data_IF_452129002488
#
_entry.id   IF_452129002488
#
_cell.length_a   1.000
_cell.length_b   1.000
_cell.length_c   1.000
_cell.angle_alpha   90.00
_cell.angle_beta   90.00
_cell.angle_gamma   90.00
#
_symmetry.space_group_name_H-M   'P 1'
#
loop_
_entity.id
_entity.type
_entity.pdbx_description
1 polymer ?
#
# COMPACT_ATOMS: atom_id res chain seq x y z
N UNK A 1 0.81 31.47 7.06
CA UNK A 1 2.08 29.96 7.53
C UNK A 1 2.32 29.24 6.62
N UNK A 2 3.04 28.67 5.69
CA UNK A 2 3.30 27.90 4.49
C UNK A 2 3.18 26.55 4.99
N UNK A 3 2.21 25.57 4.84
CA UNK A 3 2.00 24.52 5.04
C UNK A 3 3.28 23.20 4.66
N UNK A 4 3.45 22.69 5.75
CA UNK A 4 4.96 21.48 5.17
C UNK A 4 4.70 20.89 4.47
N UNK A 5 5.79 20.29 3.65
CA UNK A 5 5.18 19.05 2.35
C UNK A 5 4.77 17.94 2.95
N UNK A 6 4.86 18.07 3.86
CA UNK A 6 4.31 16.51 4.31
C UNK A 6 2.32 16.75 4.93
N UNK A 7 2.19 17.86 4.28
CA UNK A 7 0.58 17.89 4.61
C UNK A 7 0.25 18.07 2.90
N UNK A 8 -0.63 17.36 2.59
CA UNK A 8 -1.15 17.37 1.06
C UNK A 8 0.33 16.97 0.69
N UNK A 9 0.86 15.42 0.42
CA UNK A 9 1.86 15.05 0.00
C UNK A 9 1.27 15.00 -1.59
N UNK A 10 0.69 15.22 -2.47
CA UNK A 10 0.42 15.28 -3.49
C UNK A 10 0.79 13.75 -4.79
N UNK A 11 0.85 12.72 -3.67
CA UNK A 11 1.26 11.24 -3.72
C UNK A 11 -0.86 10.82 -4.40
N UNK A 12 -1.12 10.82 -5.97
CA UNK A 12 -2.10 10.09 -5.74
C UNK A 12 -2.87 10.73 -5.04
N UNK A 13 -4.21 10.40 -4.00
CA UNK A 13 -5.07 10.60 -3.08
C UNK A 13 -4.98 10.83 -1.53
N UNK A 14 -2.96 10.72 -1.41
CA UNK A 14 -2.31 10.84 0.18
C UNK A 14 -2.35 11.84 0.22
N UNK A 15 -2.47 12.63 1.19
CA UNK A 15 -2.50 13.60 2.12
C UNK A 15 -1.64 13.94 3.11
N UNK A 16 -1.55 12.18 3.70
CA UNK A 16 -0.34 12.21 4.63
C UNK A 16 0.03 11.14 5.17
N UNK A 17 1.10 11.06 5.69
CA UNK A 17 2.03 9.51 5.83
C UNK A 17 2.62 9.68 7.37
N UNK A 18 2.72 9.06 8.92
CA UNK A 18 2.09 9.08 9.24
C UNK A 18 2.79 7.65 10.06
N UNK A 19 3.31 7.53 11.11
CA UNK A 19 3.26 6.49 12.51
C UNK A 19 3.29 7.17 13.58
N UNK A 20 2.74 5.59 14.47
CA UNK A 20 3.05 6.18 16.01
C UNK A 20 3.89 5.25 16.49
N UNK A 21 4.65 6.00 16.97
CA UNK A 21 6.20 5.26 17.69
C UNK A 21 5.83 5.73 19.43
N UNK A 22 7.04 4.83 20.28
CA UNK A 22 7.35 5.07 21.46
C UNK A 22 8.20 6.26 21.38
N UNK A 23 7.99 7.23 22.35
CA UNK A 23 8.43 8.30 22.84
C UNK A 23 10.32 8.14 23.00
N UNK A 24 10.53 6.79 23.41
CA UNK A 24 11.73 6.74 24.03
C UNK A 24 12.88 6.55 22.45
N UNK A 25 12.17 6.50 21.12
CA UNK A 25 12.72 5.89 20.18
C UNK A 25 12.71 7.29 18.98
N UNK A 26 11.41 8.05 19.28
CA UNK A 26 12.00 9.70 18.85
C UNK A 26 13.59 10.11 17.81
N UNK A 27 14.07 10.25 19.18
CA UNK A 27 15.45 10.86 18.61
C UNK A 27 15.80 9.67 17.20
N UNK A 28 15.87 8.43 17.30
CA UNK A 28 16.22 7.72 16.25
C UNK A 28 15.14 8.07 14.84
N UNK A 29 13.87 8.11 15.55
CA UNK A 29 13.16 8.77 13.95
C UNK A 29 13.36 10.14 13.08
N UNK A 30 13.50 11.02 14.25
CA UNK A 30 13.82 12.58 13.76
C UNK A 30 15.23 12.55 12.88
N UNK A 31 16.13 11.72 13.48
CA UNK A 31 17.38 11.79 12.27
C UNK A 31 17.42 10.46 11.03
N UNK A 32 15.96 10.58 10.89
CA UNK A 32 15.39 9.48 9.54
C UNK A 32 14.30 10.50 8.96
N UNK A 33 14.41 11.96 9.64
CA UNK A 33 13.64 13.04 8.57
C UNK A 33 12.02 12.46 9.26
N UNK A 34 12.32 12.14 10.15
CA UNK A 34 10.84 12.04 10.88
C UNK A 34 10.34 13.37 11.77
N UNK A 35 9.44 14.00 11.36
CA UNK A 35 8.26 15.27 12.37
C UNK A 35 7.45 14.56 12.99
N UNK A 36 6.95 15.45 14.26
CA UNK A 36 5.78 15.66 14.89
C UNK A 36 4.52 16.22 14.19
N UNK A 37 3.75 15.81 14.90
CA UNK A 37 2.52 16.52 14.32
C UNK A 37 2.58 18.56 14.90
N UNK A 38 3.09 19.16 15.47
CA UNK A 38 3.66 20.42 15.50
C UNK A 38 4.68 20.80 14.49
N UNK A 39 5.77 19.94 14.54
CA UNK A 39 6.94 20.47 13.46
C UNK A 39 6.31 20.45 12.12
N UNK A 40 5.18 19.83 11.25
CA UNK A 40 4.68 19.78 10.33
C UNK A 40 3.49 21.15 10.39
N UNK A 41 3.34 21.72 11.45
CA UNK A 41 2.47 22.85 11.55
C UNK A 41 1.01 22.53 11.65
N UNK A 42 0.37 21.53 11.84
CA UNK A 42 -0.51 21.18 13.06
C UNK A 42 -1.13 21.65 14.10
N UNK A 43 -2.45 21.66 14.82
CA UNK A 43 -2.01 22.66 15.55
C UNK A 43 -2.40 21.27 16.92
N UNK A 44 -2.04 22.10 18.35
CA UNK A 44 -1.90 20.73 19.05
C UNK A 44 -3.50 20.68 19.67
N UNK A 45 -3.81 19.79 19.96
CA UNK A 45 -5.43 19.64 20.83
C UNK A 45 -6.36 19.51 19.82
N UNK A 46 -6.04 18.68 18.20
CA UNK A 46 -7.07 18.05 18.18
C UNK A 46 -7.89 17.04 18.38
N UNK A 47 -8.75 17.11 18.94
CA UNK A 47 -9.83 16.25 19.90
C UNK A 47 -10.72 15.02 18.67
N UNK A 48 -10.35 15.46 17.65
CA UNK A 48 -10.75 14.44 16.32
C UNK A 48 -9.44 13.82 15.76
N UNK A 49 -8.16 14.24 16.52
CA UNK A 49 -7.01 13.15 15.95
C UNK A 49 -7.34 11.95 15.62
N UNK A 50 -7.58 11.65 17.22
CA UNK A 50 -7.81 9.90 17.04
C UNK A 50 -8.85 9.39 16.28
N UNK A 51 -9.06 9.76 15.69
CA UNK A 51 -10.49 8.86 14.09
C UNK A 51 -9.42 8.64 13.19
N UNK A 52 -8.38 9.86 12.91
CA UNK A 52 -7.70 9.54 11.55
C UNK A 52 -6.09 9.07 12.09
N UNK A 53 -5.58 8.65 13.47
CA UNK A 53 -3.99 8.32 13.91
C UNK A 53 -4.06 7.11 14.89
N UNK A 54 -5.88 6.80 15.14
CA UNK A 54 -6.48 6.11 16.30
C UNK A 54 -5.68 6.33 17.84
N UNK A 55 -5.89 5.67 18.87
CA UNK A 55 -5.78 5.92 20.15
C UNK A 55 -4.28 6.04 19.94
N UNK A 56 -3.49 6.95 20.75
CA UNK A 56 -2.30 7.53 21.21
C UNK A 56 -1.58 7.22 22.82
N UNK A 57 -0.86 6.57 22.81
CA UNK A 57 -0.68 6.04 24.30
C UNK A 57 0.35 7.11 24.66
N UNK A 58 -0.13 7.33 26.16
CA UNK A 58 0.95 8.41 26.91
C UNK A 58 2.18 8.10 26.61
N UNK A 59 2.94 6.92 26.73
CA UNK A 59 4.30 6.53 25.99
C UNK A 59 4.62 6.74 24.68
N UNK A 60 3.55 7.33 23.57
CA UNK A 60 3.75 7.43 22.41
C UNK A 60 3.52 8.64 21.73
N UNK A 61 4.13 8.58 20.28
CA UNK A 61 4.22 9.88 19.81
C UNK A 61 3.75 9.51 18.10
N UNK A 62 3.17 10.41 17.92
CA UNK A 62 2.73 10.31 16.29
C UNK A 62 3.83 11.17 15.54
N UNK A 63 4.14 10.54 14.31
CA UNK A 63 5.45 11.30 13.57
C UNK A 63 4.96 11.33 12.07
N UNK A 64 5.54 12.57 11.29
CA UNK A 64 4.86 12.28 9.62
C UNK A 64 6.09 12.13 8.90
N UNK A 65 6.42 12.08 8.02
CA UNK A 65 7.41 11.93 6.76
C UNK A 65 6.71 12.01 5.40
N UNK A 66 7.29 11.73 4.43
CA UNK A 66 7.04 11.54 2.72
C UNK A 66 7.27 10.30 2.60
N UNK A 67 6.77 9.49 1.63
CA UNK A 67 6.79 8.30 1.70
C UNK A 67 7.67 8.16 0.20
N UNK A 68 8.71 7.38 0.10
CA UNK A 68 9.78 7.68 -1.03
C UNK A 68 8.85 6.98 -2.30
N UNK A 69 8.47 7.20 -3.34
CA UNK A 69 7.92 7.43 -4.43
C UNK A 69 8.79 6.23 -5.39
N UNK A 70 8.26 4.95 -6.07
CA UNK A 70 8.99 4.31 -6.52
C UNK A 70 9.93 4.68 -7.75
N UNK A 71 9.43 5.81 -8.34
CA UNK A 71 10.03 6.60 -9.10
C UNK A 71 11.38 7.23 -8.80
N UNK A 72 11.52 7.37 -7.75
CA UNK A 72 12.81 7.74 -6.83
C UNK A 72 14.04 6.93 -6.27
N UNK A 73 13.55 5.52 -6.64
CA UNK A 73 14.22 3.95 -6.03
C UNK A 73 15.60 3.94 -7.31
N UNK A 74 16.66 3.51 -6.89
CA UNK A 74 17.39 2.84 -7.98
C UNK A 74 16.48 1.20 -8.11
N UNK A 75 16.68 0.61 -9.36
CA UNK A 75 16.31 0.01 -10.02
C UNK A 75 16.88 -1.70 -9.12
N UNK A 76 17.90 -1.42 -8.60
CA UNK A 76 18.35 -2.53 -8.09
C UNK A 76 17.72 -2.52 -6.45
N UNK A 77 17.03 -1.56 -6.30
CA UNK A 77 17.08 -1.52 -4.91
C UNK A 77 16.01 -2.25 -4.42
N UNK A 78 15.07 -3.15 -5.46
CA UNK A 78 13.42 -4.36 -5.43
C UNK A 78 14.22 -5.45 -5.33
N UNK A 79 15.26 -5.82 -6.09
CA UNK A 79 15.95 -7.06 -6.31
C UNK A 79 16.16 -7.67 -5.33
N UNK A 80 15.97 -8.88 -5.29
CA UNK A 80 16.47 -10.30 -4.12
C UNK A 80 16.04 -9.77 -3.26
N UNK A 81 14.81 -9.11 -2.87
CA UNK A 81 13.86 -8.73 -1.47
C UNK A 81 13.03 -9.92 -1.74
N UNK A 82 12.68 -10.43 -0.17
CA UNK A 82 11.95 -11.66 -0.05
C UNK A 82 10.50 -10.46 0.36
N UNK A 83 9.15 -11.42 -0.15
CA UNK A 83 7.67 -11.33 0.16
C UNK A 83 7.80 -11.77 1.36
N UNK A 84 7.60 -11.66 2.88
CA UNK A 84 7.33 -11.60 3.86
C UNK A 84 5.81 -11.74 4.34
N UNK A 85 5.42 -11.10 4.03
CA UNK A 85 3.72 -10.99 3.71
C UNK A 85 2.85 -10.19 2.90
N UNK A 86 1.94 -9.56 2.76
CA UNK A 86 1.24 -8.62 2.15
C UNK A 86 -0.11 -8.03 3.07
N UNK A 87 -0.64 -6.77 2.65
CA UNK A 87 -2.14 -6.27 2.68
C UNK A 87 -2.81 -6.16 1.98
N UNK A 88 -4.07 -5.82 2.24
CA UNK A 88 -5.20 -5.30 1.21
C UNK A 88 -5.45 -3.83 1.98
N UNK A 89 -4.99 -3.34 3.15
CA UNK A 89 -5.55 -2.55 3.77
C UNK A 89 -4.76 -0.99 4.11
N UNK A 90 -3.67 -1.07 3.36
CA UNK A 90 -2.51 0.16 3.47
C UNK A 90 -2.63 1.49 3.80
N UNK A 91 -4.28 2.00 4.07
CA UNK A 91 -3.91 3.13 3.71
C UNK A 91 -5.40 3.48 4.80
N UNK A 92 -5.76 4.78 5.21
CA UNK A 92 -7.36 5.28 6.10
C UNK A 92 -7.89 6.12 5.39
N UNK A 93 -8.83 6.45 5.79
CA UNK A 93 -9.68 8.12 5.87
C UNK A 93 -10.13 8.79 7.11
N UNK A 94 -10.15 7.60 8.24
CA UNK A 94 -10.50 7.80 9.67
C UNK A 94 -11.41 6.60 9.78
N UNK A 95 -12.92 6.59 8.88
CA UNK A 95 -13.84 5.88 9.33
C UNK A 95 -13.66 4.47 8.36
N UNK A 96 -12.93 4.22 7.61
CA UNK A 96 -12.42 2.92 7.29
C UNK A 96 -10.96 3.38 6.34
N UNK A 97 -11.09 2.38 5.16
CA UNK A 97 -9.88 1.91 4.79
C UNK A 97 -10.03 2.56 3.18
N UNK A 98 -8.64 2.74 2.31
CA UNK A 98 -8.73 2.92 1.38
C UNK A 98 -8.71 1.77 0.39
N UNK A 99 -8.24 1.27 0.77
CA UNK A 99 -8.00 -0.79 -0.19
C UNK A 99 -6.92 -0.39 -0.48
N UNK A 100 -5.76 0.17 -0.27
CA UNK A 100 -4.40 0.35 -0.74
C UNK A 100 -3.64 -1.32 -0.61
N UNK A 101 -3.12 -1.87 -1.61
CA UNK A 101 -2.43 -3.32 -1.32
C UNK A 101 -0.94 -3.06 -1.80
N UNK A 102 -0.28 -3.58 -1.00
CA UNK A 102 0.79 -3.76 -0.87
C UNK A 102 1.74 -4.81 -0.32
N UNK A 103 3.27 -5.28 -0.64
CA UNK A 103 3.83 -6.65 -0.27
C UNK A 103 4.72 -6.23 0.92
N UNK A 104 4.41 -6.46 1.92
CA UNK A 104 5.11 -6.72 2.79
C UNK A 104 6.96 -7.09 2.66
N UNK A 105 7.84 -6.41 2.54
CA UNK A 105 10.00 -6.54 2.13
C UNK A 105 10.49 -7.20 3.02
N UNK A 106 11.11 -7.93 3.08
CA UNK A 106 12.70 -8.44 3.95
C UNK A 106 13.10 -6.84 4.74
N UNK A 107 12.94 -5.77 4.20
CA UNK A 107 13.54 -4.87 4.53
C UNK A 107 12.56 -4.06 5.50
N UNK A 108 11.76 -4.60 6.20
CA UNK A 108 10.20 -4.10 6.95
C UNK A 108 9.75 -2.94 6.06
N UNK A 109 9.74 -2.85 4.79
CA UNK A 109 8.90 -1.74 3.79
C UNK A 109 7.50 -2.76 3.13
N UNK A 110 6.88 -1.71 3.00
CA UNK A 110 5.49 -2.48 1.75
C UNK A 110 6.05 -1.70 0.64
N UNK A 111 5.90 -2.55 -0.31
CA UNK A 111 5.69 -1.78 -1.45
C UNK A 111 4.01 -1.53 -1.91
N UNK A 112 3.90 -0.28 -1.71
CA UNK A 112 2.73 -0.08 -1.56
C UNK A 112 2.07 0.53 -3.00
N UNK A 113 1.12 -0.14 -3.95
CA UNK A 113 0.27 0.20 -4.56
C UNK A 113 -0.74 1.20 -4.39
N UNK A 114 -1.10 2.48 -4.40
CA UNK A 114 -1.78 3.66 -3.36
C UNK A 114 -3.05 4.00 -4.28
N UNK A 115 -3.92 2.91 -5.07
CA UNK A 115 -5.05 3.23 -5.80
C UNK A 115 -6.11 2.62 -5.12
N UNK A 116 -7.16 3.36 -4.61
CA UNK A 116 -8.71 2.68 -4.43
C UNK A 116 -8.95 1.39 -4.62
N UNK A 117 -9.34 0.82 -3.60
CA UNK A 117 -9.75 -0.89 -3.92
C UNK A 117 -8.47 -1.56 -4.72
N UNK A 118 -7.03 -1.21 -4.40
CA UNK A 118 -6.22 -1.80 -5.57
C UNK A 118 -6.04 -3.33 -5.56
N UNK A 119 -6.53 -4.02 -4.60
CA UNK A 119 -6.54 -5.15 -4.57
C UNK A 119 -7.78 -5.94 -5.74
N UNK A 120 -8.40 -4.65 -6.41
CA UNK A 120 -9.25 -5.58 -7.39
C UNK A 120 -8.62 -4.96 -8.83
N UNK A 121 -6.89 -4.69 -8.97
CA UNK A 121 -6.17 -4.13 -9.46
C UNK A 121 -4.63 -4.73 -9.75
N UNK A 122 -4.91 -5.92 -8.63
CA UNK A 122 -3.39 -6.59 -8.84
C UNK A 122 -3.80 -7.94 -9.44
N UNK A 123 -3.17 -8.94 -10.04
CA UNK A 123 -3.36 -9.33 -10.80
C UNK A 123 -2.07 -10.21 -10.37
N UNK A 124 -2.54 -11.99 -9.88
CA UNK A 124 -0.76 -12.98 -9.61
C UNK A 124 -1.35 -14.20 -10.36
N UNK A 125 -0.35 -14.22 -10.99
CA UNK A 125 -1.03 -15.54 -12.54
C UNK A 125 -1.81 -15.15 -12.86
N UNK A 126 -2.28 -13.90 -13.50
CA UNK A 126 -3.67 -13.90 -14.08
C UNK A 126 -4.83 -13.95 -13.24
N UNK A 127 -4.76 -14.24 -11.62
CA UNK A 127 -6.14 -14.18 -10.43
C UNK A 127 -6.10 -12.81 -10.10
N UNK A 128 -6.97 -12.44 -9.86
CA UNK A 128 -6.79 -10.75 -9.46
C UNK A 128 -6.84 -10.95 -7.80
N UNK A 129 -6.68 -10.29 -6.53
CA UNK A 129 -6.28 -9.97 -5.49
C UNK A 129 -7.41 -10.59 -5.12
N UNK A 130 -8.13 -9.45 -4.87
CA UNK A 130 -9.41 -8.62 -4.41
C UNK A 130 -10.94 -9.20 -5.84
N UNK A 131 -12.09 -8.84 -5.60
CA UNK A 131 -12.77 -8.26 -6.47
C UNK A 131 -14.03 -8.33 -5.69
N UNK A 132 -15.33 -7.31 -6.61
CA UNK A 132 -16.64 -7.75 -6.18
C UNK A 132 -17.49 -9.06 -5.84
N UNK A 133 -17.40 -9.18 -4.56
CA UNK A 133 -18.64 -10.85 -3.98
C UNK A 133 -19.52 -10.98 -5.02
N UNK A 134 -19.91 -10.14 -5.50
CA UNK A 134 -21.06 -10.99 -6.89
C UNK A 134 -19.99 -11.83 -7.81
N UNK A 135 -18.95 -11.65 -7.80
CA UNK A 135 -18.19 -12.18 -8.79
C UNK A 135 -17.21 -13.41 -8.13
N UNK A 136 -17.64 -13.60 -6.96
CA UNK A 136 -16.55 -14.51 -6.58
C UNK A 136 -16.28 -15.93 -6.79
N UNK A 137 -17.93 -16.57 -7.36
CA UNK A 137 -17.83 -17.88 -7.73
C UNK A 137 -17.69 -17.85 -9.08
N UNK A 138 -17.58 -17.50 -9.52
CA UNK A 138 -16.59 -17.03 -11.36
C UNK A 138 -15.02 -17.00 -11.08
N UNK A 139 -15.00 -15.71 -10.75
CA UNK A 139 -13.05 -15.24 -10.36
C UNK A 139 -12.66 -15.90 -9.51
N UNK A 140 -12.98 -16.40 -8.20
CA UNK A 140 -12.20 -16.92 -7.54
C UNK A 140 -10.90 -16.16 -6.95
N UNK A 141 -11.13 -14.50 -6.78
CA UNK A 141 -10.01 -13.99 -6.26
C UNK A 141 -8.88 -15.39 -4.87
N UNK A 142 -8.22 -14.15 -5.13
CA UNK A 142 -7.10 -14.89 -4.34
C UNK A 142 -7.35 -14.57 -2.75
N UNK A 143 -7.93 -13.79 -2.18
CA UNK A 143 -8.53 -13.43 -0.61
C UNK A 143 -9.82 -12.38 -0.90
N UNK A 144 -10.55 -13.23 0.07
CA UNK A 144 -11.88 -12.60 0.58
C UNK A 144 -12.13 -12.37 1.86
N UNK A 145 -12.63 -11.45 2.46
CA UNK A 145 -12.53 -10.77 3.46
C UNK A 145 -14.51 -10.71 3.89
N UNK A 146 -15.41 -11.44 3.04
CA UNK A 146 -17.22 -10.71 3.16
C UNK A 146 -17.02 -11.93 3.61
N UNK A 147 -18.01 -11.74 5.29
CA UNK A 147 -18.38 -12.54 5.96
C UNK A 147 -17.93 -13.61 6.25
N UNK A 148 -18.57 -14.67 6.97
CA UNK A 148 -17.67 -15.86 7.78
C UNK A 148 -17.49 -17.09 6.18
N UNK A 149 -18.57 -17.34 5.78
CA UNK A 149 -19.17 -18.36 4.98
C UNK A 149 -17.82 -17.78 3.60
N UNK A 150 -17.63 -16.50 2.88
CA UNK A 150 -17.08 -16.18 1.93
C UNK A 150 -15.38 -15.36 2.76
N UNK A 151 -14.88 -15.93 3.66
CA UNK A 151 -14.07 -15.45 3.95
C UNK A 151 -13.13 -16.57 3.36
N UNK A 152 -11.63 -16.27 2.82
CA UNK A 152 -10.16 -16.79 2.51
C UNK A 152 -9.26 -16.33 2.39
N UNK A 153 -8.06 -16.52 2.64
CA UNK A 153 -6.60 -16.29 1.82
C UNK A 153 -6.16 -16.87 1.71
N UNK A 154 -5.90 -17.59 0.13
CA UNK A 154 -4.88 -18.67 -0.41
C UNK A 154 -3.56 -17.49 -1.36
N UNK A 155 -3.57 -16.30 -0.95
CA UNK A 155 -2.41 -15.58 -0.82
C UNK A 155 -1.11 -15.87 -0.22
N UNK A 156 -1.00 -15.81 1.44
CA UNK A 156 -0.14 -15.78 2.21
C UNK A 156 0.39 -16.98 2.02
N UNK A 157 -0.17 -18.33 1.36
CA UNK A 157 1.11 -19.36 1.43
C UNK A 157 1.90 -19.32 0.08
N UNK A 158 0.86 -18.34 -0.69
CA UNK A 158 1.54 -18.88 -2.26
C UNK A 158 2.94 -17.75 -2.43
N UNK A 159 2.86 -16.51 -1.80
CA UNK A 159 3.67 -15.70 -2.01
C UNK A 159 5.07 -15.68 -1.03
N UNK A 160 4.25 -16.01 -0.03
CA UNK A 160 5.79 -16.06 1.50
C UNK A 160 6.69 -16.23 1.17
N UNK A 161 7.95 -16.12 1.17
CA UNK A 161 9.38 -16.34 1.39
C UNK A 161 9.77 -16.32 -0.64
N UNK A 162 8.54 -15.93 -1.54
CA UNK A 162 9.54 -15.37 -2.61
C UNK A 162 10.24 -14.18 -2.80
N UNK A 163 11.19 -14.41 -3.61
CA UNK A 163 11.89 -13.67 -3.78
C UNK A 163 11.60 -12.43 -5.42
N UNK A 164 11.85 -11.54 -5.26
CA UNK A 164 11.85 -10.61 -6.33
C UNK A 164 13.02 -10.92 -7.38
N UNK A 165 13.31 -11.17 -8.16
CA UNK A 165 13.90 -11.39 -9.33
C UNK A 165 14.02 -10.31 -10.72
N UNK A 166 13.07 -9.98 -10.82
CA UNK A 166 12.94 -9.15 -12.12
C UNK A 166 11.83 -8.44 -12.18
N UNK A 167 11.44 -6.87 -12.98
CA UNK A 167 10.86 -6.22 -12.93
C UNK A 167 10.31 -5.73 -14.61
N UNK A 168 9.57 -5.24 -14.55
CA UNK A 168 8.99 -4.28 -16.15
C UNK A 168 8.33 -2.83 -15.42
N UNK A 169 8.40 -2.11 -15.92
CA UNK A 169 7.30 -0.71 -16.04
C UNK A 169 6.85 -0.45 -17.39
N UNK A 170 5.77 -0.24 -17.11
CA UNK A 170 4.96 0.79 -18.63
C UNK A 170 4.26 1.73 -18.02
N UNK A 171 4.02 2.32 -18.81
CA UNK A 171 2.73 3.89 -18.38
C UNK A 171 1.66 2.92 -17.90
N UNK A 172 1.13 1.88 -17.65
CA UNK A 172 -0.19 1.49 -17.50
C UNK A 172 0.08 0.39 -16.21
N UNK A 173 1.29 -0.13 -16.28
CA UNK A 173 1.21 -2.06 -15.59
C UNK A 173 2.65 -1.82 -15.38
N UNK A 174 3.00 -2.08 -13.96
CA UNK A 174 4.18 -2.62 -12.92
C UNK A 174 3.78 -3.72 -12.71
N UNK A 175 4.89 -4.97 -13.56
CA UNK A 175 4.84 -6.70 -13.61
C UNK A 175 6.40 -6.71 -12.91
N UNK A 176 6.26 -7.54 -11.75
CA UNK A 176 7.46 -8.16 -10.87
C UNK A 176 7.23 -9.49 -11.46
N UNK A 177 8.49 -10.13 -11.52
CA UNK A 177 8.54 -11.70 -11.49
C UNK A 177 9.69 -12.09 -10.17
N UNK A 178 9.14 -13.21 -9.59
CA UNK A 178 8.93 -13.16 -8.50
C UNK A 178 9.32 -15.05 -8.45
N UNK A 179 10.54 -15.37 -8.01
CA UNK A 179 10.91 -17.08 -7.78
C UNK A 179 10.83 -17.92 -5.72
N UNK A 180 9.71 -18.43 -6.56
CA UNK A 180 9.40 -19.10 -5.07
C UNK A 180 9.29 -20.74 -5.05
N UNK A 181 10.25 -21.39 -3.89
CA UNK A 181 10.54 -22.75 -4.35
C UNK A 181 10.73 -23.49 -5.44
N UNK A 182 11.84 -22.84 -6.22
CA UNK A 182 11.70 -23.01 -8.00
C UNK A 182 10.69 -23.27 -8.78
N UNK A 183 9.63 -21.99 -8.76
CA UNK A 183 8.69 -21.65 -10.04
C UNK A 183 8.61 -19.98 -9.73
N UNK A 184 8.09 -19.63 -10.98
CA UNK A 184 8.55 -18.17 -10.94
C UNK A 184 6.87 -17.41 -11.12
N UNK A 185 6.10 -17.08 -10.90
CA UNK A 185 5.37 -16.04 -10.76
C UNK A 185 5.23 -14.43 -11.17
N UNK A 186 4.21 -13.85 -11.44
CA UNK A 186 4.15 -13.02 -11.90
C UNK A 186 3.27 -12.46 -11.16
N UNK A 187 3.56 -10.95 -10.32
CA UNK A 187 2.41 -10.14 -9.70
C UNK A 187 2.02 -8.71 -10.96
N UNK A 188 1.57 -8.16 -11.10
CA UNK A 188 0.89 -7.42 -11.98
C UNK A 188 0.23 -6.47 -11.10
N UNK A 189 0.56 -4.64 -11.06
CA UNK A 189 0.03 -3.75 -10.39
C UNK A 189 -0.55 -3.14 -12.33
N UNK A 190 -1.75 -2.92 -12.04
CA UNK A 190 -2.46 -2.73 -13.47
C UNK A 190 -3.36 -1.21 -13.08
N UNK A 191 -3.69 -0.40 -13.99
CA UNK A 191 -4.53 0.75 -14.07
C UNK A 191 -5.70 0.05 -14.51
N UNK A 192 -5.45 -0.89 -15.58
CA UNK A 192 -6.87 -1.72 -16.16
C UNK A 192 -6.29 -3.01 -17.13
N UNK A 193 -7.02 -4.16 -17.09
CA UNK A 193 -6.85 -4.95 -17.96
C UNK A 193 -8.26 -5.87 -18.33
N UNK A 194 -7.94 -6.48 -19.01
CA UNK A 194 -8.95 -7.60 -20.00
C UNK A 194 -9.09 -8.29 -18.84
N UNK A 195 -8.19 -9.00 -18.01
CA UNK A 195 -8.33 -10.08 -17.16
C UNK A 195 -8.90 -9.66 -15.98
N UNK A 196 -9.26 -8.34 -15.58
CA UNK A 196 -10.08 -7.84 -14.59
C UNK A 196 -11.56 -8.47 -14.68
N UNK A 197 -11.81 -8.94 -13.39
CA UNK A 197 -13.03 -9.49 -13.61
C UNK A 197 -14.17 -7.71 -13.79
N UNK A 198 -15.16 -8.36 -14.42
CA UNK A 198 -16.21 -7.67 -14.65
C UNK A 198 -18.12 -7.74 -14.24
N UNK A 199 -18.12 -6.58 -13.03
CA UNK A 199 -19.76 -5.96 -13.52
C UNK A 199 -19.90 -5.97 -14.78
N UNK A 200 -21.48 -5.93 -15.20
CA UNK A 200 -22.12 -5.09 -16.09
C UNK A 200 -21.75 -3.62 -16.43
N UNK A 201 -21.03 -3.85 -17.63
CA UNK A 201 -20.85 -2.38 -17.69
C UNK A 201 -19.36 -1.85 -17.98
N UNK A 202 -18.60 -0.46 -17.84
CA UNK A 202 -17.17 -0.16 -18.00
C UNK A 202 -16.86 -0.39 -16.68
N UNK A 203 -15.41 -1.20 -16.94
CA UNK A 203 -15.00 -1.00 -15.34
C UNK A 203 -13.84 0.29 -15.25
N UNK A 204 -14.26 0.98 -14.14
CA UNK A 204 -13.01 2.09 -14.05
C UNK A 204 -11.48 1.82 -13.92
N UNK A 205 -10.99 3.13 -14.52
CA UNK A 205 -9.57 3.05 -14.88
C UNK A 205 -8.74 3.34 -12.63
N UNK A 206 -8.36 2.73 -12.54
CA UNK A 206 -7.76 2.54 -10.73
C UNK A 206 -7.18 3.67 -10.82
N UNK A 207 -6.67 4.94 -11.57
CA UNK A 207 -6.66 6.10 -11.55
C UNK A 207 -6.68 7.12 -13.29
N UNK A 208 -7.00 7.97 -12.91
CA UNK A 208 -7.20 9.02 -14.61
C UNK A 208 -6.45 9.47 -15.22
N UNK A 209 -4.90 10.17 -14.23
CA UNK A 209 -3.35 10.68 -14.63
C UNK A 209 -2.70 10.18 -14.08
N UNK A 210 -1.60 10.24 -14.80
CA UNK A 210 -0.48 9.95 -14.54
C UNK A 210 -0.08 8.27 -15.43
N UNK A 211 1.15 7.89 -14.57
CA UNK A 211 1.31 6.57 -14.90
C UNK A 211 1.45 5.34 -13.50
N UNK A 212 1.37 4.31 -13.70
CA UNK A 212 1.33 3.41 -13.01
C UNK A 212 2.40 3.48 -11.22
N UNK A 213 3.89 4.36 -11.97
CA UNK A 213 5.11 4.35 -10.72
C UNK A 213 4.50 5.31 -9.59
N UNK A 214 3.42 6.56 -10.53
CA UNK A 214 2.81 7.65 -10.02
C UNK A 214 1.85 7.43 -8.70
N UNK A 215 1.81 6.37 -8.69
CA UNK A 215 0.80 5.22 -7.47
C UNK A 215 1.93 4.15 -6.64
N UNK A 216 2.93 3.92 -6.93
CA UNK A 216 3.82 3.04 -6.06
C UNK A 216 4.45 3.66 -5.36
N UNK A 217 4.66 3.42 -4.14
CA UNK A 217 5.53 3.68 -3.20
C UNK A 217 6.03 3.15 -2.08
N UNK A 218 7.12 2.70 -1.22
CA UNK A 218 7.41 2.66 -0.27
C UNK A 218 7.28 3.22 1.38
N UNK A 219 6.45 2.62 1.80
CA UNK A 219 5.76 2.43 2.90
C UNK A 219 6.25 1.74 4.34
N UNK A 220 7.00 2.43 5.26
CA UNK A 220 7.26 1.43 5.91
C UNK A 220 6.29 0.70 7.21
N UNK A 221 6.68 -0.73 7.45
CA UNK A 221 6.04 -1.18 8.42
C UNK A 221 4.24 -0.64 8.70
N UNK A 222 4.64 -0.33 9.90
CA UNK A 222 4.47 0.40 10.64
C UNK A 222 3.55 2.03 10.80
N UNK A 223 4.35 2.37 9.69
CA UNK A 223 3.56 3.66 9.13
C UNK A 223 1.99 3.21 7.95
N UNK A 224 1.26 4.58 8.16
CA UNK A 224 -0.30 4.47 7.87
C UNK A 224 -0.35 5.77 6.15
N UNK A 225 -0.81 5.83 5.61
CA UNK A 225 -1.23 6.35 4.23
C UNK A 225 -2.57 6.89 4.73
N UNK A 226 -2.77 8.53 4.80
CA UNK A 226 -3.92 8.84 4.96
C UNK A 226 -4.49 9.32 3.38
N UNK A 227 -5.56 9.72 3.37
CA UNK A 227 -6.31 10.08 2.18
C UNK A 227 -7.29 10.47 2.38
#
# INVERSE_FOLDING_TARGET
MKEHDYLNLKIGDIEQYSMVVKKKDLPKWKKLGWLEYTEIGLPEGDEEAYMLYGEIKKDEQLIFNRPKLFKQTEKESLIDLEIIDFSTHLGTYGMGGAGFFGLLLSNDQYLTYAVWNAGEYVLINNRVVECNPDLYNKTKPWVSNYGDDKTWNFLTEYISGGKIIDYTISHDSFEMEVSNKGEVFKINFVKNDKRLPRKVGRKRNAYKKGQVEDYILFQHKDGTLIV
#
